data_IF_635156577087
#
_entry.id   IF_635156577087
#
_cell.length_a   1.000
_cell.length_b   1.000
_cell.length_c   1.000
_cell.angle_alpha   90.00
_cell.angle_beta   90.00
_cell.angle_gamma   90.00
#
_symmetry.space_group_name_H-M   'P 1'
#
loop_
_entity.id
_entity.type
_entity.pdbx_description
1 polymer ?
#
# COMPACT_ATOMS: atom_id res chain seq x y z
N UNK A 1 18.65 72.55 37.64
CA UNK A 1 18.79 71.83 36.74
C UNK A 1 18.31 70.01 37.05
N UNK A 2 17.29 70.31 36.50
CA UNK A 2 16.51 68.21 37.14
C UNK A 2 16.38 67.73 35.83
N UNK A 3 17.22 66.66 35.86
CA UNK A 3 17.59 65.83 34.89
C UNK A 3 16.11 64.90 34.53
N UNK A 4 15.47 65.07 33.78
CA UNK A 4 14.52 64.13 32.88
C UNK A 4 14.99 62.55 32.75
N UNK A 5 14.91 61.84 33.28
CA UNK A 5 15.35 60.63 33.05
C UNK A 5 13.82 59.99 32.71
N UNK A 6 13.80 59.83 30.80
CA UNK A 6 13.54 59.07 29.78
C UNK A 6 13.16 57.73 30.72
N UNK A 7 12.24 56.78 30.85
CA UNK A 7 12.39 55.55 30.85
C UNK A 7 12.10 55.46 29.49
N UNK A 8 13.06 54.46 28.70
CA UNK A 8 12.47 53.43 27.92
C UNK A 8 12.14 52.31 28.00
N UNK A 9 10.92 52.75 27.35
CA UNK A 9 10.09 51.73 27.42
C UNK A 9 10.46 50.04 26.76
N UNK A 10 10.59 49.48 26.81
CA UNK A 10 11.19 48.12 26.12
C UNK A 10 9.80 47.40 26.03
N UNK A 11 9.47 47.92 25.01
CA UNK A 11 8.29 46.44 23.96
C UNK A 11 8.90 45.01 23.51
N UNK A 12 8.45 44.39 24.95
CA UNK A 12 8.81 43.10 24.48
C UNK A 12 8.70 42.40 23.16
N UNK A 13 9.47 42.15 22.78
CA UNK A 13 9.34 41.35 21.20
C UNK A 13 7.46 40.29 21.31
N UNK A 14 6.52 41.04 20.38
CA UNK A 14 5.64 39.58 20.05
C UNK A 14 6.22 38.13 19.73
N UNK A 15 5.91 37.56 20.27
CA UNK A 15 6.09 36.06 19.77
C UNK A 15 5.00 35.80 19.33
N UNK A 16 5.05 35.12 17.83
CA UNK A 16 3.63 35.13 17.16
C UNK A 16 3.00 33.62 17.82
N UNK A 17 2.12 33.38 18.14
CA UNK A 17 1.10 32.37 18.90
C UNK A 17 1.33 30.78 17.75
N UNK A 18 1.82 30.34 18.18
CA UNK A 18 1.63 28.59 17.97
C UNK A 18 0.84 27.77 18.19
N UNK A 19 -0.44 27.40 17.46
CA UNK A 19 -1.09 26.64 17.78
C UNK A 19 -1.56 24.74 17.54
N UNK A 20 -1.31 24.70 18.84
CA UNK A 20 -1.05 23.55 19.56
C UNK A 20 -1.98 22.13 19.62
N UNK A 21 -2.33 21.56 18.74
CA UNK A 21 -3.33 20.11 18.99
C UNK A 21 -2.86 18.88 19.55
N UNK A 22 -3.73 19.02 20.49
CA UNK A 22 -3.41 17.70 21.49
C UNK A 22 -4.02 16.68 20.80
N UNK A 23 -3.53 15.29 20.84
CA UNK A 23 -3.70 13.86 19.92
C UNK A 23 -3.46 12.72 21.16
N UNK A 24 -4.75 12.44 21.66
CA UNK A 24 -4.75 10.77 22.54
C UNK A 24 -5.37 9.88 21.80
N UNK A 25 -4.71 8.61 22.80
CA UNK A 25 -5.23 7.34 22.23
C UNK A 25 -5.21 6.05 23.03
N UNK A 26 -6.53 5.07 23.43
CA UNK A 26 -6.15 4.34 24.13
C UNK A 26 -6.89 3.21 23.56
N UNK A 27 -6.32 1.93 23.47
CA UNK A 27 -7.02 0.56 23.03
C UNK A 27 -7.27 0.13 23.93
N UNK A 28 -8.62 -0.65 23.33
CA UNK A 28 -9.31 -2.26 24.22
C UNK A 28 -8.66 -2.73 24.89
N UNK A 29 -7.15 -3.24 24.35
CA UNK A 29 -6.37 -4.15 24.75
C UNK A 29 -5.58 -3.58 25.66
N UNK A 30 -5.37 -2.37 25.70
CA UNK A 30 -4.27 -1.73 27.21
C UNK A 30 -4.94 -1.82 28.13
N UNK A 31 -4.58 -2.99 29.12
CA UNK A 31 -5.45 -3.42 30.69
C UNK A 31 -5.70 -2.27 31.26
N UNK A 32 -6.43 -2.49 32.38
CA UNK A 32 -7.14 -1.42 33.28
C UNK A 32 -5.72 -1.15 34.74
N UNK A 33 -4.77 -1.65 34.99
CA UNK A 33 -3.53 -0.92 35.36
C UNK A 33 -2.97 -0.16 35.31
N UNK A 34 -2.91 0.44 34.60
CA UNK A 34 -2.00 1.85 34.66
C UNK A 34 -2.70 3.10 34.26
N UNK A 35 -2.70 3.47 35.66
CA UNK A 35 -3.38 5.26 36.05
C UNK A 35 -3.14 6.43 34.90
N UNK A 36 -1.63 6.04 34.79
CA UNK A 36 -0.95 7.12 34.07
C UNK A 36 -1.10 6.92 31.86
N UNK A 37 -1.91 5.94 31.77
CA UNK A 37 -2.66 5.59 30.06
C UNK A 37 -3.98 6.31 29.85
N UNK A 38 -4.68 6.39 30.55
CA UNK A 38 -5.92 7.10 30.59
C UNK A 38 -5.60 8.52 29.62
N UNK A 39 -6.61 8.56 28.91
CA UNK A 39 -6.79 9.99 27.72
C UNK A 39 -6.53 10.85 28.28
N UNK A 40 -6.86 11.40 30.06
CA UNK A 40 -7.24 12.41 30.50
C UNK A 40 -5.63 12.81 30.91
N UNK A 41 -4.94 11.69 31.72
CA UNK A 41 -3.25 11.72 31.99
C UNK A 41 -2.68 12.08 30.86
N UNK A 42 -2.61 11.52 29.71
CA UNK A 42 -1.86 11.90 28.63
C UNK A 42 -2.46 13.19 28.05
N UNK A 43 -3.41 13.94 27.87
CA UNK A 43 -3.97 15.17 27.66
C UNK A 43 -3.54 16.07 28.71
N UNK A 44 -3.44 15.92 29.94
CA UNK A 44 -3.20 16.72 31.16
C UNK A 44 -1.45 17.00 31.10
N UNK A 45 -0.83 15.74 30.85
CA UNK A 45 1.15 15.65 30.88
C UNK A 45 1.31 16.87 29.22
N UNK A 46 0.21 16.98 28.00
CA UNK A 46 0.56 17.26 26.87
C UNK A 46 0.21 18.91 27.36
N UNK A 47 -0.83 19.17 28.14
CA UNK A 47 -1.33 20.51 28.43
C UNK A 47 -0.11 21.26 29.38
N UNK A 48 0.13 20.61 30.45
CA UNK A 48 1.58 21.14 31.09
C UNK A 48 3.08 21.07 30.14
N UNK A 49 2.95 20.16 29.02
CA UNK A 49 4.40 20.04 28.11
C UNK A 49 3.95 21.54 27.17
N UNK A 50 2.85 21.56 26.73
CA UNK A 50 2.45 23.19 26.22
C UNK A 50 2.59 24.53 27.17
N UNK A 51 2.20 24.52 28.18
CA UNK A 51 2.56 25.20 29.51
C UNK A 51 4.23 25.87 29.68
N UNK A 52 4.99 24.97 29.96
CA UNK A 52 6.32 25.10 29.89
C UNK A 52 6.83 25.86 28.25
N UNK A 53 6.22 25.88 27.12
CA UNK A 53 6.56 26.32 26.07
C UNK A 53 6.02 27.88 26.17
N UNK A 54 5.35 28.03 26.68
CA UNK A 54 4.59 29.74 26.74
C UNK A 54 5.54 30.78 26.09
N UNK A 55 6.58 30.66 26.38
CA UNK A 55 7.79 31.68 26.28
C UNK A 55 7.69 31.72 24.53
N UNK A 56 7.69 30.12 23.95
CA UNK A 56 7.47 30.57 22.67
C UNK A 56 6.45 30.84 21.47
N UNK A 57 5.27 30.93 22.56
CA UNK A 57 3.87 31.54 21.86
C UNK A 57 3.43 30.16 22.01
N UNK A 58 3.15 29.27 22.19
CA UNK A 58 2.38 27.91 22.58
C UNK A 58 1.25 28.07 22.77
N UNK A 59 0.09 27.74 22.54
CA UNK A 59 -1.05 28.11 22.81
C UNK A 59 -2.05 26.54 22.61
N UNK A 60 -2.90 25.67 23.55
CA UNK A 60 -3.50 24.88 22.92
C UNK A 60 -4.58 25.52 22.30
N UNK A 61 -4.71 24.40 21.50
CA UNK A 61 -6.25 24.61 20.42
C UNK A 61 -6.88 23.39 19.94
N UNK A 62 -8.50 23.75 20.36
CA UNK A 62 -9.63 22.84 20.15
C UNK A 62 -9.79 22.02 21.12
N UNK A 63 -10.82 20.78 21.56
CA UNK A 63 -11.67 20.12 22.43
C UNK A 63 -10.66 19.11 22.24
N UNK A 64 -9.66 18.73 21.86
CA UNK A 64 -9.06 17.73 21.64
C UNK A 64 -9.20 16.71 20.68
N UNK A 65 -8.26 15.87 20.64
CA UNK A 65 -8.46 14.57 19.47
C UNK A 65 -8.51 13.72 20.01
N UNK A 66 -9.21 12.81 20.70
CA UNK A 66 -9.31 11.77 21.35
C UNK A 66 -9.66 10.41 20.29
N UNK A 67 -8.99 9.57 20.74
CA UNK A 67 -9.35 7.71 20.00
C UNK A 67 -9.22 7.43 20.84
N UNK A 68 -10.57 6.77 21.60
CA UNK A 68 -10.54 5.74 22.76
C UNK A 68 -11.24 4.70 22.32
N UNK A 69 -10.62 3.18 22.60
CA UNK A 69 -10.92 2.14 22.19
C UNK A 69 -10.66 2.39 20.61
N UNK A 70 -9.29 2.78 20.16
CA UNK A 70 -9.22 2.47 18.99
C UNK A 70 -7.22 1.78 18.81
N UNK A 71 -7.30 0.64 17.90
CA UNK A 71 -5.73 0.19 17.98
C UNK A 71 -4.71 1.32 16.97
N UNK A 72 -3.72 1.49 17.48
CA UNK A 72 -2.39 2.21 17.06
C UNK A 72 -2.39 1.37 15.67
N UNK A 73 -2.33 0.38 15.57
CA UNK A 73 -2.12 -0.09 13.90
C UNK A 73 -3.20 0.15 12.79
N UNK A 74 -4.20 1.47 13.30
CA UNK A 74 -5.33 1.79 12.27
C UNK A 74 -5.60 3.16 12.14
N UNK A 75 -5.48 3.58 10.87
CA UNK A 75 -5.00 5.07 10.59
C UNK A 75 -6.45 5.28 10.40
N UNK A 76 -7.08 4.75 10.31
CA UNK A 76 -8.79 5.38 10.07
C UNK A 76 -9.40 5.45 11.27
N UNK A 77 -9.41 6.35 12.46
CA UNK A 77 -10.06 6.81 13.70
C UNK A 77 -10.42 8.00 13.64
N UNK A 78 -12.03 8.53 14.13
CA UNK A 78 -12.30 9.53 14.24
C UNK A 78 -11.51 10.87 14.52
N UNK A 79 -11.44 10.63 15.55
CA UNK A 79 -9.87 11.80 16.05
C UNK A 79 -9.11 12.21 15.36
N UNK A 80 -8.28 11.14 14.92
CA UNK A 80 -7.14 11.37 13.61
C UNK A 80 -7.70 12.09 13.08
N UNK A 81 -9.04 11.82 11.72
CA UNK A 81 -8.98 12.08 11.09
C UNK A 81 -9.48 14.02 11.09
N UNK A 82 -10.18 14.22 12.42
CA UNK A 82 -10.19 15.80 12.58
C UNK A 82 -8.92 16.19 13.09
N UNK A 83 -8.20 15.82 13.21
CA UNK A 83 -6.91 16.45 13.06
C UNK A 83 -6.46 17.01 11.89
N UNK A 84 -6.30 15.93 11.47
CA UNK A 84 -5.58 16.01 9.62
C UNK A 84 -6.67 16.80 8.73
N UNK A 85 -7.77 16.72 9.15
CA UNK A 85 -8.70 18.03 8.26
C UNK A 85 -7.93 19.66 8.59
N UNK A 86 -8.00 19.66 10.12
CA UNK A 86 -7.51 20.84 10.71
C UNK A 86 -6.20 21.28 10.20
N UNK A 87 -5.72 20.25 10.26
CA UNK A 87 -3.93 20.25 9.57
C UNK A 87 -4.28 21.46 8.35
N UNK A 88 -4.87 20.17 7.07
CA UNK A 88 -4.62 20.78 6.14
C UNK A 88 -6.23 21.64 5.91
N UNK A 89 -6.33 22.32 7.11
CA UNK A 89 -7.27 23.83 6.91
C UNK A 89 -6.13 24.68 7.15
N UNK A 90 -5.00 24.33 7.86
CA UNK A 90 -3.90 25.21 8.18
C UNK A 90 -4.45 25.86 9.81
N UNK A 91 -5.36 24.78 10.60
CA UNK A 91 -5.90 25.27 12.22
C UNK A 91 -4.60 24.74 12.95
N UNK A 92 -3.58 24.23 12.68
CA UNK A 92 -2.76 23.50 13.44
C UNK A 92 -1.26 23.78 13.43
N UNK A 93 -0.31 24.43 13.92
CA UNK A 93 0.99 24.82 13.76
C UNK A 93 1.69 23.75 14.29
N UNK A 94 1.26 22.84 15.62
CA UNK A 94 1.71 21.40 16.18
C UNK A 94 0.92 20.60 16.68
N UNK A 95 1.78 19.20 16.95
CA UNK A 95 0.66 18.02 17.49
C UNK A 95 1.56 17.91 18.04
N UNK A 96 1.01 17.63 19.32
CA UNK A 96 1.54 17.26 20.89
C UNK A 96 0.82 16.04 21.02
N UNK A 97 1.57 14.68 20.99
CA UNK A 97 1.32 13.86 21.82
C UNK A 97 1.95 13.27 23.13
N UNK A 98 1.75 12.15 23.54
CA UNK A 98 2.12 11.62 24.67
C UNK A 98 3.34 11.01 24.43
N UNK A 99 2.97 10.22 23.59
CA UNK A 99 4.87 9.11 23.06
C UNK A 99 4.40 8.60 21.96
N UNK A 100 5.04 8.27 20.74
CA UNK A 100 4.56 8.43 19.48
C UNK A 100 3.86 7.14 18.69
N UNK A 101 3.47 5.92 19.81
CA UNK A 101 2.92 5.05 19.63
C UNK A 101 1.27 5.18 19.87
N UNK A 102 1.18 6.80 20.34
CA UNK A 102 -0.78 7.21 20.26
C UNK A 102 -0.64 7.42 19.55
N UNK A 103 0.31 8.12 18.57
CA UNK A 103 -0.28 8.12 16.93
C UNK A 103 -0.26 7.22 16.54
N UNK A 104 0.68 6.17 16.38
CA UNK A 104 0.96 4.96 15.67
C UNK A 104 2.01 3.97 16.15
N UNK A 105 1.43 2.80 15.84
CA UNK A 105 2.80 1.60 16.13
C UNK A 105 3.59 1.23 15.16
N UNK A 106 3.59 1.73 14.13
CA UNK A 106 3.81 1.01 12.32
C UNK A 106 4.79 2.78 11.94
N UNK A 107 6.05 2.30 11.86
CA UNK A 107 6.99 3.06 11.59
C UNK A 107 6.54 3.84 9.97
N UNK A 108 6.03 3.10 9.29
CA UNK A 108 5.54 3.39 7.82
C UNK A 108 4.55 4.08 7.94
N UNK A 109 3.25 4.23 8.74
CA UNK A 109 1.99 5.17 9.20
C UNK A 109 2.72 6.26 9.77
N UNK A 110 3.45 5.89 10.87
CA UNK A 110 3.99 7.29 11.27
C UNK A 110 5.06 8.21 9.97
N UNK A 111 5.92 7.82 9.02
CA UNK A 111 6.22 8.33 8.12
C UNK A 111 5.25 9.48 6.93
N UNK A 112 4.28 8.55 6.66
CA UNK A 112 3.19 9.18 6.14
C UNK A 112 2.45 10.07 6.71
N UNK A 113 1.99 10.04 7.99
CA UNK A 113 1.44 11.36 9.01
C UNK A 113 2.31 12.33 9.12
N UNK A 114 3.54 12.02 9.11
CA UNK A 114 4.67 13.50 9.45
C UNK A 114 5.12 13.90 8.38
N UNK A 115 4.46 13.11 6.59
CA UNK A 115 5.03 13.84 5.67
C UNK A 115 3.93 14.91 5.44
N UNK A 116 2.72 14.47 5.60
CA UNK A 116 1.29 15.35 5.71
C UNK A 116 1.58 16.14 6.37
N UNK A 117 2.16 16.25 8.01
CA UNK A 117 2.74 17.41 9.00
C UNK A 117 3.71 18.25 7.93
N UNK A 118 4.47 18.23 7.68
CA UNK A 118 5.69 18.88 6.82
C UNK A 118 5.38 19.30 5.93
N UNK A 119 4.47 19.07 4.87
CA UNK A 119 3.75 19.25 3.94
C UNK A 119 3.08 20.66 3.90
N UNK A 120 2.09 20.76 5.61
CA UNK A 120 1.49 21.89 5.86
C UNK A 120 2.06 22.78 6.76
N UNK A 121 3.59 22.78 7.09
CA UNK A 121 4.46 23.25 7.79
C UNK A 121 3.60 22.90 9.58
N UNK A 122 3.48 21.51 9.49
CA UNK A 122 3.13 21.32 11.43
C UNK A 122 4.47 20.76 11.89
N UNK A 123 4.48 20.94 12.70
CA UNK A 123 5.60 20.79 13.69
C UNK A 123 4.94 19.40 14.62
N UNK A 124 5.89 18.13 14.86
CA UNK A 124 5.44 17.03 15.62
C UNK A 124 6.13 17.05 16.40
N UNK A 125 5.74 16.81 18.08
CA UNK A 125 6.10 16.41 19.56
C UNK A 125 5.49 15.79 20.20
N UNK A 126 6.46 14.85 20.98
CA UNK A 126 6.39 14.03 21.71
C UNK A 126 6.68 14.11 23.26
N UNK A 127 5.73 13.80 23.88
CA UNK A 127 6.49 14.54 25.43
C UNK A 127 7.50 13.92 26.16
N UNK A 128 7.25 12.54 26.16
CA UNK A 128 7.68 11.76 26.97
C UNK A 128 9.37 11.24 26.39
N UNK A 129 9.24 10.99 24.54
CA UNK A 129 10.26 10.56 24.27
C UNK A 129 11.42 11.69 23.70
N UNK A 130 11.51 12.97 23.93
CA UNK A 130 11.78 14.12 23.54
C UNK A 130 12.32 14.29 22.12
N UNK A 131 11.60 13.70 21.65
CA UNK A 131 10.79 14.22 20.16
C UNK A 131 10.46 15.30 20.12
N UNK A 132 11.04 15.89 19.36
CA UNK A 132 10.58 17.35 18.82
C UNK A 132 11.15 18.16 17.49
N UNK A 133 10.26 17.73 16.47
CA UNK A 133 10.41 18.42 15.13
C UNK A 133 10.77 19.50 15.21
N UNK A 134 10.19 20.51 15.80
CA UNK A 134 10.70 22.57 16.10
C UNK A 134 12.28 22.38 16.04
N UNK A 135 13.01 21.19 16.42
CA UNK A 135 14.69 21.58 16.78
C UNK A 135 15.00 20.99 15.62
N UNK A 136 16.32 21.53 15.21
CA UNK A 136 17.23 21.10 13.93
C UNK A 136 17.71 19.44 14.71
N UNK A 137 17.32 19.39 15.58
CA UNK A 137 17.87 17.58 15.74
C UNK A 137 17.21 16.69 16.19
N UNK A 138 15.61 17.45 16.54
CA UNK A 138 14.42 16.21 16.33
C UNK A 138 14.04 16.35 14.58
N UNK A 139 14.06 17.03 13.94
CA UNK A 139 14.12 17.09 12.64
C UNK A 139 15.42 15.93 11.87
N UNK A 140 16.46 16.22 12.11
CA UNK A 140 17.29 15.42 11.84
C UNK A 140 16.85 13.66 12.04
N UNK A 141 16.80 13.82 13.57
CA UNK A 141 15.93 12.48 14.26
C UNK A 141 14.69 11.69 13.16
N UNK A 142 13.79 12.30 13.15
CA UNK A 142 12.98 12.06 12.47
C UNK A 142 13.67 11.51 10.71
N UNK A 143 14.33 12.76 9.97
CA UNK A 143 14.74 11.91 8.49
C UNK A 143 15.19 10.94 8.69
N UNK A 144 16.29 10.22 9.68
CA UNK A 144 16.61 9.11 10.11
C UNK A 144 15.69 8.39 10.31
N UNK A 145 14.52 8.54 10.95
CA UNK A 145 13.53 7.16 11.01
C UNK A 145 12.60 7.17 9.61
N UNK A 146 12.66 7.84 9.06
CA UNK A 146 11.84 7.92 7.22
C UNK A 146 12.97 7.45 6.96
N UNK A 147 14.21 7.54 6.46
CA UNK A 147 14.77 6.12 5.94
C UNK A 147 14.65 4.83 6.05
N UNK A 148 15.27 4.54 7.53
CA UNK A 148 14.48 3.88 8.04
C UNK A 148 13.43 2.64 7.66
N UNK A 149 12.12 3.85 7.58
CA UNK A 149 11.19 2.87 7.13
C UNK A 149 10.61 2.83 5.80
N UNK A 150 11.41 3.80 4.83
CA UNK A 150 11.50 3.38 3.62
C UNK A 150 12.59 2.30 2.90
N UNK A 151 13.69 1.80 4.08
CA UNK A 151 14.36 1.15 3.61
C UNK A 151 13.72 -0.36 4.11
N UNK A 152 12.79 -0.23 5.36
CA UNK A 152 12.11 -1.85 5.35
C UNK A 152 10.96 -1.99 4.45
N UNK A 153 10.58 -1.37 3.64
CA UNK A 153 9.90 -1.25 2.50
C UNK A 153 10.33 -1.71 1.36
N UNK A 154 11.34 -1.28 1.23
CA UNK A 154 12.21 -1.41 0.20
C UNK A 154 12.98 -3.36 0.03
N UNK A 155 13.41 -3.46 0.94
CA UNK A 155 13.89 -4.86 1.62
C UNK A 155 12.57 -5.94 1.66
N UNK A 156 11.53 -5.55 2.21
CA UNK A 156 10.24 -6.04 2.00
C UNK A 156 9.92 -6.53 1.02
N UNK A 157 9.96 -5.34 -0.35
CA UNK A 157 9.13 -5.91 -1.64
C UNK A 157 10.47 -6.76 -2.52
N UNK A 158 11.61 -6.34 -1.83
CA UNK A 158 12.24 -7.39 -2.81
C UNK A 158 12.44 -9.08 -2.19
N UNK A 159 12.46 -8.99 -0.77
CA UNK A 159 12.27 -10.59 -0.72
C UNK A 159 10.69 -10.90 -1.15
N UNK A 160 9.50 -10.26 -1.25
CA UNK A 160 8.41 -10.24 -1.91
C UNK A 160 8.42 -10.87 -3.35
N UNK A 161 9.49 -9.99 -4.00
CA UNK A 161 9.62 -10.56 -5.61
C UNK A 161 10.45 -11.59 -5.65
N UNK A 162 11.32 -11.82 -4.83
CA UNK A 162 12.46 -12.87 -5.08
C UNK A 162 11.50 -14.55 -4.51
N UNK A 163 10.93 -14.65 -3.85
CA UNK A 163 9.82 -15.36 -3.10
C UNK A 163 8.71 -15.65 -4.13
N UNK A 164 8.39 -14.75 -5.02
CA UNK A 164 7.69 -14.61 -6.61
C UNK A 164 8.20 -15.84 -7.21
N UNK A 165 9.74 -14.71 -7.80
CA UNK A 165 10.84 -15.34 -8.66
C UNK A 165 11.11 -17.12 -8.43
N UNK A 166 11.21 -17.22 -7.14
CA UNK A 166 11.37 -18.81 -6.45
C UNK A 166 10.56 -19.44 -6.93
N UNK A 167 8.88 -18.81 -7.05
CA UNK A 167 8.00 -20.03 -6.81
C UNK A 167 7.69 -20.18 -7.93
N UNK A 168 7.84 -18.75 -9.37
CA UNK A 168 7.86 -19.09 -10.85
C UNK A 168 8.83 -20.00 -11.46
N UNK A 169 9.98 -20.35 -10.70
CA UNK A 169 11.01 -20.79 -11.48
C UNK A 169 10.33 -22.59 -10.91
N UNK A 170 10.11 -22.79 -9.79
CA UNK A 170 9.18 -23.96 -9.21
C UNK A 170 7.96 -24.36 -10.15
N UNK A 171 7.49 -23.53 -11.00
CA UNK A 171 6.62 -23.78 -11.55
C UNK A 171 5.09 -23.27 -11.31
N UNK A 172 5.15 -23.05 -9.99
CA UNK A 172 3.92 -22.43 -9.32
C UNK A 172 3.19 -21.65 -10.23
N UNK A 173 1.71 -21.66 -10.04
CA UNK A 173 0.63 -20.54 -10.47
C UNK A 173 0.75 -19.29 -9.44
N UNK A 174 0.90 -18.20 -10.01
CA UNK A 174 1.24 -17.25 -9.04
C UNK A 174 -0.24 -16.50 -9.02
N UNK A 175 -1.37 -17.05 -9.48
CA UNK A 175 -2.61 -16.48 -9.78
C UNK A 175 -2.96 -15.70 -11.14
N UNK A 176 -4.12 -15.18 -10.78
CA UNK A 176 -4.34 -14.36 -12.74
C UNK A 176 -5.50 -15.11 -13.12
N UNK A 177 -6.00 -14.55 -14.07
CA UNK A 177 -6.76 -15.84 -15.03
C UNK A 177 -6.37 -16.87 -15.77
N UNK A 178 -6.61 -18.20 -15.24
CA UNK A 178 -6.21 -19.35 -15.64
C UNK A 178 -6.21 -19.43 -17.16
N UNK A 179 -5.06 -20.08 -18.07
CA UNK A 179 -5.10 -20.52 -19.53
C UNK A 179 -6.52 -20.89 -19.64
N UNK A 180 -6.99 -20.90 -21.12
CA UNK A 180 -8.00 -21.65 -21.35
C UNK A 180 -6.72 -23.02 -21.71
N UNK A 181 -7.87 -24.57 -21.67
CA UNK A 181 -7.10 -25.59 -21.39
C UNK A 181 -6.86 -26.35 -20.06
N UNK A 182 -6.54 -25.55 -18.96
CA UNK A 182 -6.30 -25.49 -17.90
C UNK A 182 -6.74 -25.25 -16.64
N UNK A 183 -6.83 -26.04 -16.32
CA UNK A 183 -7.44 -25.35 -14.52
C UNK A 183 -6.30 -25.40 -13.38
N UNK A 184 -6.81 -25.06 -12.27
CA UNK A 184 -5.94 -24.58 -11.08
C UNK A 184 -5.88 -25.11 -10.03
N UNK A 185 -5.25 -26.21 -9.79
CA UNK A 185 -5.52 -26.93 -8.46
C UNK A 185 -4.33 -27.02 -7.69
N UNK A 186 -4.08 -26.41 -6.64
CA UNK A 186 -2.94 -26.53 -5.22
C UNK A 186 -2.01 -25.53 -6.17
N UNK A 187 -2.25 -24.49 -6.75
CA UNK A 187 -1.33 -23.67 -7.37
C UNK A 187 -0.74 -24.54 -8.67
N UNK A 188 -1.41 -25.52 -9.13
CA UNK A 188 -0.73 -26.40 -10.21
C UNK A 188 -1.68 -26.31 -11.52
N UNK A 189 -1.09 -26.00 -12.82
CA UNK A 189 -1.91 -26.39 -14.06
C UNK A 189 -2.21 -27.29 -14.14
N UNK A 190 -3.46 -27.84 -14.37
CA UNK A 190 -3.89 -28.99 -14.59
C UNK A 190 -4.48 -28.98 -16.16
N UNK A 191 -4.03 -30.19 -16.94
CA UNK A 191 -4.66 -30.11 -18.24
C UNK A 191 -6.50 -30.34 -18.01
N UNK A 192 -7.12 -29.35 -18.34
CA UNK A 192 -8.93 -29.78 -18.83
C UNK A 192 -8.98 -30.39 -20.24
N UNK A 193 -9.57 -31.34 -20.31
CA UNK A 193 -9.71 -32.16 -21.53
C UNK A 193 -10.76 -31.76 -22.33
N UNK A 194 -11.69 -31.22 -22.25
CA UNK A 194 -12.44 -30.22 -23.02
C UNK A 194 -11.88 -29.16 -23.88
N UNK A 195 -11.12 -28.47 -22.64
CA UNK A 195 -10.80 -26.94 -23.38
C UNK A 195 -9.45 -27.27 -23.97
N UNK A 196 -8.90 -28.12 -23.88
CA UNK A 196 -7.44 -28.42 -24.38
C UNK A 196 -7.65 -29.32 -25.58
N UNK A 197 -9.13 -29.95 -26.21
CA UNK A 197 -9.30 -30.02 -27.49
C UNK A 197 -9.21 -28.85 -28.26
N UNK A 198 -10.51 -27.83 -27.82
CA UNK A 198 -10.81 -26.87 -28.09
C UNK A 198 -8.83 -25.87 -28.41
N UNK A 199 -8.41 -25.55 -27.40
CA UNK A 199 -7.28 -25.72 -27.79
C UNK A 199 -6.40 -26.14 -28.96
N UNK A 200 -6.32 -27.00 -29.05
CA UNK A 200 -5.52 -27.74 -30.16
C UNK A 200 -6.30 -27.17 -31.24
N UNK A 201 -7.82 -27.47 -31.36
CA UNK A 201 -8.66 -27.03 -31.94
C UNK A 201 -8.21 -25.83 -33.31
N UNK A 202 -7.82 -24.61 -32.15
CA UNK A 202 -7.96 -23.03 -32.60
C UNK A 202 -6.45 -22.92 -33.08
N UNK A 203 -5.72 -23.92 -33.05
CA UNK A 203 -3.90 -23.85 -33.06
C UNK A 203 -4.30 -24.78 -34.59
N UNK A 204 -4.02 -25.11 -34.96
CA UNK A 204 -4.98 -26.32 -36.03
C UNK A 204 -5.35 -25.68 -36.96
N UNK A 205 -6.41 -24.86 -36.81
CA UNK A 205 -7.44 -23.95 -38.09
C UNK A 205 -6.53 -22.50 -38.27
N UNK A 206 -5.63 -21.82 -36.83
CA UNK A 206 -5.02 -21.12 -37.54
C UNK A 206 -3.52 -21.49 -38.33
N UNK A 207 -3.24 -22.75 -37.93
CA UNK A 207 -2.08 -22.87 -39.04
C UNK A 207 -2.18 -23.00 -40.62
N UNK A 208 -4.12 -23.67 -41.05
CA UNK A 208 -4.02 -23.86 -41.98
C UNK A 208 -4.54 -22.73 -42.61
N UNK A 209 -5.89 -21.27 -42.01
CA UNK A 209 -5.66 -20.24 -42.82
C UNK A 209 -5.25 -19.24 -42.31
N UNK A 210 -4.28 -19.22 -41.42
CA UNK A 210 -3.60 -17.97 -41.23
C UNK A 210 -3.95 -16.34 -41.08
N UNK A 211 -5.34 -16.58 -40.64
CA UNK A 211 -6.24 -15.36 -40.95
C UNK A 211 -7.24 -15.52 -39.30
N UNK A 212 -6.05 -14.26 -38.45
CA UNK A 212 -7.03 -14.63 -36.77
C UNK A 212 -8.28 -13.73 -37.23
N UNK A 213 -8.97 -13.29 -37.82
CA UNK A 213 -9.72 -12.53 -38.34
C UNK A 213 -11.19 -13.57 -38.70
N UNK A 214 -10.82 -14.12 -39.74
CA UNK A 214 -11.64 -15.13 -39.86
C UNK A 214 -11.68 -16.35 -38.86
N UNK A 215 -11.29 -16.82 -38.10
CA UNK A 215 -10.90 -17.57 -36.93
C UNK A 215 -11.94 -17.00 -35.41
N UNK A 216 -11.35 -15.95 -35.21
CA UNK A 216 -12.50 -15.39 -34.31
C UNK A 216 -13.90 -15.57 -34.87
N UNK A 217 -14.34 -15.22 -35.89
CA UNK A 217 -15.79 -14.86 -36.52
C UNK A 217 -16.01 -16.69 -36.61
N UNK A 218 -15.06 -17.65 -37.12
CA UNK A 218 -15.32 -18.74 -36.81
C UNK A 218 -16.37 -19.48 -35.26
N UNK A 219 -15.16 -18.99 -34.18
CA UNK A 219 -15.38 -19.09 -32.75
C UNK A 219 -16.66 -18.23 -32.07
N UNK A 220 -16.70 -17.53 -32.63
CA UNK A 220 -18.15 -16.79 -32.22
C UNK A 220 -19.62 -17.36 -32.53
N UNK A 221 -19.46 -17.83 -34.14
CA UNK A 221 -20.51 -18.67 -34.72
C UNK A 221 -20.91 -19.91 -33.88
N UNK A 222 -19.84 -20.39 -33.19
CA UNK A 222 -19.51 -21.64 -32.49
C UNK A 222 -20.06 -21.67 -30.63
N UNK A 223 -19.92 -20.25 -30.67
CA UNK A 223 -20.05 -19.81 -28.61
C UNK A 223 -18.91 -20.02 -28.11
N UNK A 224 -17.57 -19.95 -28.54
CA UNK A 224 -16.50 -20.50 -28.26
C UNK A 224 -16.18 -19.42 -27.22
N UNK A 225 -15.62 -19.27 -26.12
CA UNK A 225 -15.62 -18.09 -25.12
C UNK A 225 -14.05 -18.31 -24.39
N UNK A 226 -13.73 -17.34 -24.01
CA UNK A 226 -12.44 -17.38 -22.81
C UNK A 226 -12.75 -18.26 -21.68
N UNK A 227 -11.75 -18.71 -20.65
CA UNK A 227 -11.95 -19.44 -19.59
C UNK A 227 -12.64 -18.76 -18.63
N UNK A 228 -13.75 -20.12 -18.53
CA UNK A 228 -14.92 -19.20 -17.31
C UNK A 228 -14.15 -19.44 -15.99
N UNK A 229 -13.68 -18.92 -14.63
CA UNK A 229 -13.18 -19.44 -13.29
C UNK A 229 -13.91 -18.44 -12.39
N UNK A 230 -13.26 -19.13 -11.11
CA UNK A 230 -13.77 -18.58 -9.62
C UNK A 230 -12.35 -17.97 -9.20
N UNK A 231 -12.28 -16.67 -8.67
CA UNK A 231 -11.56 -16.21 -7.98
C UNK A 231 -11.14 -16.66 -6.35
N UNK A 232 -9.67 -16.88 -5.99
CA UNK A 232 -9.47 -16.84 -4.27
C UNK A 232 -10.46 -16.75 -3.67
N UNK A 233 -11.45 -15.10 -3.57
CA UNK A 233 -12.18 -14.41 -3.15
C UNK A 233 -13.77 -15.52 -3.02
N UNK A 234 -13.08 -16.23 -4.25
CA UNK A 234 -15.17 -17.15 -4.64
C UNK A 234 -15.86 -16.21 -5.42
N UNK A 235 -15.58 -15.16 -6.16
CA UNK A 235 -16.14 -14.64 -7.34
C UNK A 235 -16.03 -15.26 -8.90
N UNK A 236 -16.87 -15.07 -9.34
CA UNK A 236 -17.29 -16.40 -10.46
C UNK A 236 -16.64 -15.30 -11.67
N UNK A 237 -16.09 -15.82 -12.66
CA UNK A 237 -15.62 -14.85 -13.71
C UNK A 237 -16.28 -15.52 -15.28
N UNK A 238 -17.24 -15.09 -15.14
CA UNK A 238 -17.90 -15.47 -16.78
C UNK A 238 -16.90 -15.49 -18.07
N UNK A 239 -16.54 -16.43 -19.11
CA UNK A 239 -15.87 -16.66 -20.48
C UNK A 239 -16.37 -15.52 -21.17
N UNK A 240 -15.58 -14.97 -21.77
CA UNK A 240 -16.45 -13.73 -23.01
C UNK A 240 -15.85 -14.27 -24.14
N UNK A 241 -16.74 -13.70 -25.37
CA UNK A 241 -16.21 -14.05 -26.65
C UNK A 241 -14.54 -14.22 -26.76
N UNK A 242 -14.16 -14.61 -27.66
CA UNK A 242 -12.82 -14.49 -28.03
C UNK A 242 -12.47 -13.57 -29.05
N UNK A 243 -11.85 -12.77 -28.66
CA UNK A 243 -11.39 -11.57 -29.47
C UNK A 243 -9.85 -12.05 -30.15
N UNK A 244 -9.75 -10.73 -31.54
CA UNK A 244 -7.93 -11.03 -32.19
C UNK A 244 -7.23 -10.92 -31.24
N UNK A 245 -7.41 -10.06 -29.69
CA UNK A 245 -6.07 -9.44 -28.57
C UNK A 245 -5.78 -11.12 -28.09
N UNK A 246 -7.09 -11.64 -27.53
CA UNK A 246 -6.97 -12.76 -26.68
C UNK A 246 -6.61 -14.10 -27.68
N UNK A 247 -6.79 -13.77 -29.20
CA UNK A 247 -6.07 -15.20 -29.57
C UNK A 247 -4.54 -14.84 -29.91
N UNK A 248 -4.10 -13.78 -30.15
CA UNK A 248 -3.04 -13.16 -30.17
C UNK A 248 -2.26 -13.84 -29.04
N UNK A 249 -2.50 -13.07 -27.99
CA UNK A 249 -1.93 -13.55 -26.86
C UNK A 249 -2.16 -15.18 -25.84
N UNK A 250 -3.20 -16.37 -26.97
CA UNK A 250 -3.14 -17.31 -26.96
C UNK A 250 -1.91 -17.76 -27.44
N UNK A 251 -1.72 -17.78 -28.79
CA UNK A 251 -0.58 -18.76 -30.02
C UNK A 251 0.42 -17.70 -29.50
N UNK A 252 0.86 -17.06 -28.93
CA UNK A 252 1.97 -16.82 -27.91
C UNK A 252 2.41 -17.50 -26.96
N UNK A 253 1.47 -17.70 -26.03
CA UNK A 253 2.10 -18.40 -24.53
C UNK A 253 2.97 -19.62 -24.61
N UNK A 254 3.64 -19.79 -24.37
CA UNK A 254 4.06 -20.88 -24.48
C UNK A 254 3.80 -21.51 -23.04
N UNK A 255 3.28 -21.67 -22.29
CA UNK A 255 2.38 -22.53 -21.36
C UNK A 255 1.98 -23.83 -22.39
N UNK A 256 1.71 -23.23 -23.06
CA UNK A 256 0.94 -24.53 -23.68
C UNK A 256 1.86 -26.30 -24.49
N UNK A 257 3.07 -25.75 -24.32
CA UNK A 257 4.53 -26.26 -24.60
C UNK A 257 4.79 -26.69 -23.40
N UNK A 258 4.34 -26.24 -22.46
CA UNK A 258 4.56 -26.79 -21.05
C UNK A 258 5.98 -26.06 -20.78
N UNK A 259 6.13 -24.45 -21.05
CA UNK A 259 7.17 -23.93 -20.75
C UNK A 259 6.21 -22.75 -19.37
N UNK A 260 7.51 -22.18 -18.72
CA UNK A 260 7.11 -21.30 -18.07
C UNK A 260 7.88 -19.86 -18.42
N UNK A 261 7.53 -18.61 -18.88
CA UNK A 261 8.12 -17.43 -19.25
C UNK A 261 8.23 -16.47 -17.63
N UNK A 262 9.35 -16.18 -17.59
CA UNK A 262 9.39 -15.09 -16.47
C UNK A 262 10.94 -14.08 -16.74
N UNK A 263 10.53 -12.71 -16.94
CA UNK A 263 11.79 -11.79 -17.30
C UNK A 263 12.39 -12.01 -18.57
N UNK A 264 11.30 -12.84 -19.73
CA UNK A 264 12.12 -13.05 -20.36
C UNK A 264 13.20 -14.60 -20.92
N UNK A 265 13.36 -15.26 -19.88
CA UNK A 265 13.60 -16.39 -19.90
C UNK A 265 12.51 -17.35 -19.69
N UNK A 266 13.19 -18.89 -20.43
CA UNK A 266 12.13 -19.98 -20.73
C UNK A 266 12.53 -20.91 -19.39
N UNK A 267 11.49 -21.32 -18.58
CA UNK A 267 11.58 -22.79 -17.84
C UNK A 267 10.70 -23.53 -18.05
N UNK A 268 11.40 -24.96 -17.96
CA UNK A 268 10.64 -25.99 -17.97
C UNK A 268 9.37 -26.14 -17.31
N UNK A 269 8.09 -26.43 -17.13
CA UNK A 269 7.14 -25.69 -16.56
C UNK A 269 6.46 -27.47 -15.92
N UNK A 270 6.05 -27.50 -14.89
CA UNK A 270 5.66 -28.63 -14.23
C UNK A 270 4.26 -29.36 -15.21
N UNK A 271 3.54 -28.48 -15.63
CA UNK A 271 2.07 -28.63 -16.03
C UNK A 271 2.83 -29.25 -17.12
N UNK A 272 2.28 -30.04 -17.86
CA UNK A 272 2.13 -31.52 -19.00
C UNK A 272 1.39 -29.94 -20.30
N UNK A 273 2.20 -30.37 -21.35
CA UNK A 273 1.86 -29.52 -22.56
C UNK A 273 0.75 -29.73 -23.21
N UNK A 274 -0.14 -29.41 -23.73
CA UNK A 274 -1.39 -29.22 -24.44
C UNK A 274 -0.87 -29.27 -25.80
N UNK A 275 -0.15 -28.83 -26.33
CA UNK A 275 0.69 -28.87 -28.24
C UNK A 275 1.68 -29.37 -28.02
N UNK A 276 1.71 -30.73 -29.19
CA UNK A 276 3.55 -30.82 -29.50
C UNK A 276 4.03 -29.84 -30.17
N UNK A 277 5.53 -29.68 -30.23
CA UNK A 277 5.97 -28.86 -30.92
C UNK A 277 6.17 -28.30 -32.75
N UNK A 278 5.62 -29.60 -33.04
CA UNK A 278 5.15 -29.11 -34.45
C UNK A 278 4.29 -28.14 -34.77
N UNK A 279 3.37 -28.75 -34.43
CA UNK A 279 1.94 -27.76 -34.76
C UNK A 279 2.05 -26.28 -33.95
N UNK A 280 2.65 -25.97 -32.55
CA UNK A 280 3.59 -24.55 -32.34
C UNK A 280 4.42 -24.45 -33.58
N UNK A 281 5.34 -24.85 -33.91
CA UNK A 281 6.27 -24.29 -34.84
C UNK A 281 5.22 -23.60 -36.26
N UNK A 282 4.77 -24.50 -36.61
CA UNK A 282 3.90 -24.14 -37.79
C UNK A 282 2.82 -23.19 -37.40
N UNK A 283 2.38 -22.64 -36.50
CA UNK A 283 2.04 -21.20 -36.43
C UNK A 283 2.90 -20.20 -36.22
N UNK A 284 3.91 -20.41 -35.90
CA UNK A 284 4.96 -19.07 -35.56
C UNK A 284 5.17 -18.53 -36.49
N UNK A 285 5.33 -19.02 -37.93
CA UNK A 285 5.80 -17.75 -38.78
C UNK A 285 4.80 -16.77 -39.41
N UNK A 286 3.09 -16.89 -38.62
CA UNK A 286 2.29 -16.10 -38.98
C UNK A 286 2.09 -14.93 -37.49
N UNK A 287 2.77 -14.99 -36.20
CA UNK A 287 2.83 -13.94 -35.64
C UNK A 287 4.12 -13.61 -35.70
#
# INVERSE_FOLDING_TARGET
MRANRTMATTSQPIVPKKRCAIYTRKSTDEGLDQEYNSLEAQRDSALAFISSQRHEGWIAVGDGYDDGGYSGGNLDRPGLKRLMADIEAGEVDIVVVYKIDRLTRALSDFAKLVDVFDRNGVSFVSVTQQFNTTTSMGRLTLNILLSFAQFEREVTGERIRDKIAASKARGMWMGGMPPLGYDVVERKLIVNAAEAELVRGIFCRYAEHGSAAQLVRELAIEGQTTKSWVTQGGLHRPGRPIDQQYLFAMLRNRIYLGEIVHKGERYPGPHQAILPSPLWNAVHPFL
#
